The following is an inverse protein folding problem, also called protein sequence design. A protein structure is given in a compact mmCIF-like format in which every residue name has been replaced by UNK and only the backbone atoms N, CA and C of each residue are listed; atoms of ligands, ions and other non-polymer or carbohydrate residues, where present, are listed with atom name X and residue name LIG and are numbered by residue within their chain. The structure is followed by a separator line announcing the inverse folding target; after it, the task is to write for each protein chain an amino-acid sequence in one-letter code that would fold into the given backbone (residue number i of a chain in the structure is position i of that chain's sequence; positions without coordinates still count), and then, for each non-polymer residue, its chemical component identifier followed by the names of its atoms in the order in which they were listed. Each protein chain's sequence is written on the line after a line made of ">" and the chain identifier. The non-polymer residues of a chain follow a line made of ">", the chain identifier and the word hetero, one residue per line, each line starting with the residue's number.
data_IF_879270077539
#
_entry.id   IF_879270077539
#
_cell.length_a   1.000
_cell.length_b   1.000
_cell.length_c   1.000
_cell.angle_alpha   90.00
_cell.angle_beta   90.00
_cell.angle_gamma   90.00
#
_symmetry.space_group_name_H-M   'P 1'
#
loop_
_entity.id
_entity.type
_entity.pdbx_description
1 polymer ?
#
# COMPACT_ATOMS: atom_id res chain seq x y z
N UNK A 1 -5.16 14.92 26.23
CA UNK A 1 -3.92 15.35 27.36
C UNK A 1 -4.58 14.94 28.95
N UNK A 2 -4.28 13.89 29.52
CA UNK A 2 -4.01 13.43 31.26
C UNK A 2 -3.25 14.01 31.14
N UNK A 3 -2.51 14.29 32.85
CA UNK A 3 -1.40 14.78 33.40
C UNK A 3 -0.56 14.21 33.73
N UNK A 4 0.79 14.04 33.74
CA UNK A 4 1.63 13.19 34.41
C UNK A 4 2.28 14.17 35.77
N UNK A 5 2.88 13.36 36.75
CA UNK A 5 3.53 13.62 37.59
C UNK A 5 2.44 13.60 39.21
N UNK A 6 3.56 12.53 39.92
CA UNK A 6 2.87 12.35 41.24
C UNK A 6 4.35 13.06 42.01
N UNK A 7 3.95 13.72 42.76
CA UNK A 7 5.67 13.97 43.50
C UNK A 7 5.89 13.04 45.13
N UNK A 8 6.83 12.32 44.89
CA UNK A 8 7.43 11.44 46.13
C UNK A 8 7.05 12.47 47.05
N UNK A 9 6.53 11.55 48.45
CA UNK A 9 6.94 12.29 49.57
C UNK A 9 7.97 11.41 50.28
N UNK A 10 9.20 12.06 50.63
CA UNK A 10 9.82 11.18 51.36
C UNK A 10 9.73 12.03 52.94
N UNK A 11 9.31 11.02 53.78
CA UNK A 11 9.23 11.00 55.39
C UNK A 11 9.98 10.16 56.06
N UNK A 12 10.99 10.65 56.06
CA UNK A 12 12.02 10.82 57.35
C UNK A 12 11.67 11.18 58.75
N UNK A 13 11.38 10.07 59.56
CA UNK A 13 10.74 10.42 60.93
C UNK A 13 11.53 9.34 61.77
N UNK A 14 12.73 10.26 62.31
CA UNK A 14 13.56 9.74 63.46
C UNK A 14 12.38 9.68 64.70
N UNK A 15 12.34 8.40 65.25
CA UNK A 15 12.19 7.68 66.64
C UNK A 15 13.34 7.76 67.30
N UNK A 16 13.81 8.34 68.27
CA UNK A 16 14.70 8.08 69.28
C UNK A 16 13.85 7.68 70.35
N UNK A 17 14.31 6.62 70.81
CA UNK A 17 13.82 6.56 72.21
C UNK A 17 15.12 5.68 72.67
N UNK A 18 15.79 6.12 73.72
CA UNK A 18 16.55 6.19 74.67
C UNK A 18 16.08 5.56 75.92
N UNK A 19 16.25 3.81 76.39
CA UNK A 19 16.13 3.68 77.56
C UNK A 19 16.93 2.57 78.22
N UNK A 20 17.77 2.86 78.82
CA UNK A 20 18.62 1.73 79.47
C UNK A 20 18.02 0.40 79.89
N UNK A 21 18.61 -0.61 79.78
CA UNK A 21 18.98 -1.51 81.07
C UNK A 21 19.64 -2.86 80.52
N UNK A 22 20.34 -3.49 80.65
CA UNK A 22 21.12 -4.60 81.12
C UNK A 22 21.19 -5.92 79.95
N UNK A 23 22.10 -6.62 80.29
CA UNK A 23 22.48 -7.51 79.80
C UNK A 23 23.06 -8.01 77.87
N UNK A 24 25.02 -8.30 77.89
CA UNK A 24 25.14 -10.15 78.18
C UNK A 24 24.65 -10.67 77.13
N UNK A 25 25.59 -10.98 76.39
CA UNK A 25 26.16 -12.25 75.27
C UNK A 25 25.13 -11.82 73.84
N UNK A 26 26.10 -12.17 72.76
CA UNK A 26 25.83 -13.61 71.76
C UNK A 26 25.25 -12.80 70.15
N UNK A 27 26.73 -12.53 69.79
CA UNK A 27 26.12 -12.51 68.47
C UNK A 27 26.49 -13.79 68.39
N UNK A 28 25.88 -15.18 67.77
CA UNK A 28 25.71 -15.74 66.43
C UNK A 28 24.68 -15.84 65.41
N UNK A 29 24.69 -14.80 64.54
CA UNK A 29 24.45 -15.52 62.81
C UNK A 29 23.39 -16.49 63.21
N UNK A 30 22.02 -15.63 62.84
CA UNK A 30 21.28 -16.10 61.80
C UNK A 30 21.56 -16.26 60.30
N UNK A 31 21.67 -17.01 60.17
CA UNK A 31 21.42 -17.00 58.53
C UNK A 31 20.33 -17.01 58.12
N UNK A 32 19.84 -16.25 57.88
CA UNK A 32 18.78 -14.96 57.31
C UNK A 32 18.87 -15.92 55.89
N UNK A 33 18.42 -16.80 55.12
CA UNK A 33 18.10 -17.37 53.71
C UNK A 33 17.05 -16.33 53.03
N UNK A 34 18.47 -15.94 52.23
CA UNK A 34 17.85 -14.60 51.29
C UNK A 34 17.27 -15.23 50.02
N UNK A 35 15.98 -15.19 50.47
CA UNK A 35 14.94 -15.83 49.04
C UNK A 35 14.96 -14.75 47.86
N UNK A 36 15.77 -14.86 47.73
CA UNK A 36 16.69 -14.07 45.77
C UNK A 36 15.07 -14.29 44.97
N UNK A 37 14.10 -13.62 45.30
CA UNK A 37 12.96 -13.54 44.29
C UNK A 37 14.06 -13.13 43.32
N UNK A 38 14.19 -13.89 42.06
CA UNK A 38 14.44 -13.06 41.12
C UNK A 38 13.56 -13.28 40.23
N UNK A 39 12.31 -12.21 40.51
CA UNK A 39 11.47 -11.94 39.60
C UNK A 39 12.19 -11.27 38.21
N UNK A 40 11.83 -12.46 37.36
CA UNK A 40 12.64 -12.35 35.51
C UNK A 40 11.78 -11.14 35.34
N UNK A 41 11.80 -9.78 34.96
CA UNK A 41 11.36 -8.32 34.80
C UNK A 41 11.72 -8.87 33.21
N UNK A 42 10.77 -9.32 32.19
CA UNK A 42 10.59 -9.92 30.76
C UNK A 42 10.54 -8.95 30.32
N UNK A 43 11.91 -8.31 29.62
CA UNK A 43 11.90 -7.01 28.81
C UNK A 43 11.42 -7.33 27.03
N UNK A 44 9.64 -7.69 27.29
CA UNK A 44 8.95 -7.50 25.87
C UNK A 44 8.77 -6.56 25.61
N UNK A 45 8.70 -5.03 25.94
CA UNK A 45 7.96 -4.08 25.30
C UNK A 45 9.13 -2.99 24.05
N UNK A 46 10.06 -3.63 23.68
CA UNK A 46 11.39 -3.02 23.09
C UNK A 46 10.93 -3.72 21.78
N UNK A 47 10.72 -5.83 22.22
CA UNK A 47 11.00 -6.58 20.93
C UNK A 47 8.89 -6.18 20.46
N UNK A 48 8.30 -5.76 21.08
CA UNK A 48 6.51 -6.11 20.49
C UNK A 48 6.66 -4.39 19.83
N UNK A 49 7.78 -3.54 20.20
CA UNK A 49 7.44 -2.13 19.67
C UNK A 49 7.96 -2.43 18.12
N UNK A 50 9.11 -3.05 18.09
CA UNK A 50 9.95 -3.37 16.87
C UNK A 50 9.01 -4.29 15.81
N UNK A 51 8.16 -5.32 16.28
CA UNK A 51 7.52 -6.35 15.53
C UNK A 51 6.62 -5.01 14.95
N UNK A 52 5.59 -4.52 15.93
CA UNK A 52 4.29 -3.50 15.23
C UNK A 52 5.37 -2.62 14.25
N UNK A 53 6.33 -2.17 13.88
CA UNK A 53 7.18 -1.01 13.22
C UNK A 53 7.24 -2.08 12.02
N UNK A 54 7.45 -3.84 12.23
CA UNK A 54 8.15 -3.83 10.92
C UNK A 54 6.28 -4.64 10.27
N UNK A 55 5.53 -4.67 11.20
CA UNK A 55 4.35 -5.14 10.46
C UNK A 55 3.46 -4.20 9.68
N UNK A 56 3.83 -2.23 10.54
CA UNK A 56 3.04 -1.56 9.67
C UNK A 56 4.17 -1.24 8.49
N UNK A 57 5.25 -1.46 8.58
CA UNK A 57 6.52 -1.39 7.19
C UNK A 57 5.76 -2.49 6.18
N UNK A 58 6.16 -3.17 6.32
CA UNK A 58 5.43 -4.61 5.62
C UNK A 58 3.78 -4.33 5.34
N UNK A 59 2.59 -3.82 5.75
CA UNK A 59 1.92 -3.42 5.38
C UNK A 59 1.50 -2.57 4.25
N UNK A 60 2.33 -1.56 4.37
CA UNK A 60 2.56 -0.22 3.31
C UNK A 60 3.44 -0.52 2.54
N UNK A 61 4.51 -1.39 2.40
CA UNK A 61 4.96 -2.32 0.93
C UNK A 61 3.97 -2.63 0.13
N UNK A 62 2.93 -3.69 0.52
CA UNK A 62 2.18 -4.40 0.13
C UNK A 62 0.88 -2.88 -0.34
N UNK A 63 0.77 -1.90 0.57
CA UNK A 63 -0.54 -1.02 -0.38
C UNK A 63 0.03 -0.59 -1.68
N UNK A 64 1.48 -0.24 -1.29
CA UNK A 64 2.01 0.75 -2.36
C UNK A 64 2.37 -0.23 -3.43
N UNK A 65 3.01 -1.46 -3.63
CA UNK A 65 3.02 -2.78 -4.61
C UNK A 65 1.61 -2.60 -5.20
N UNK A 66 0.61 -2.93 -4.08
CA UNK A 66 -0.85 -3.21 -4.88
C UNK A 66 -1.19 -2.02 -6.06
N UNK A 67 -0.95 -0.89 -5.69
CA UNK A 67 -0.97 0.34 -6.21
C UNK A 67 -0.13 0.80 -7.37
N UNK A 68 0.82 0.32 -7.47
CA UNK A 68 2.33 0.06 -8.45
C UNK A 68 1.39 -0.44 -9.57
N UNK A 69 0.63 -2.11 -9.81
CA UNK A 69 0.22 -2.45 -10.67
C UNK A 69 -0.36 -1.31 -11.50
N UNK A 70 -1.24 -0.42 -11.35
CA UNK A 70 -2.24 0.02 -11.49
C UNK A 70 -1.71 1.60 -12.08
N UNK A 71 -0.32 2.17 -11.18
CA UNK A 71 0.98 3.06 -11.92
C UNK A 71 1.36 2.69 -13.27
N UNK A 72 1.77 1.50 -13.30
CA UNK A 72 2.46 0.73 -14.84
C UNK A 72 0.95 0.74 -15.64
N UNK A 73 -0.05 -0.10 -15.69
CA UNK A 73 -0.78 -0.29 -16.54
C UNK A 73 -2.07 0.17 -16.96
N UNK A 74 -2.18 1.24 -16.01
CA UNK A 74 -3.16 2.23 -16.04
C UNK A 74 -4.40 1.83 -15.59
N UNK A 75 -5.18 2.60 -15.17
CA UNK A 75 -7.30 2.61 -14.35
C UNK A 75 -7.69 1.80 -15.47
N UNK A 76 -8.45 0.91 -15.15
CA UNK A 76 -8.78 0.22 -15.86
C UNK A 76 -10.44 0.73 -16.08
N UNK A 77 -10.44 1.51 -15.11
CA UNK A 77 -11.81 2.43 -15.31
C UNK A 77 -11.67 3.39 -16.53
N UNK A 78 -10.53 3.84 -16.25
CA UNK A 78 -10.07 4.83 -17.99
C UNK A 78 -10.09 3.93 -19.21
N UNK A 79 -9.45 2.51 -19.05
CA UNK A 79 -9.57 1.57 -20.22
C UNK A 79 -10.98 1.82 -20.42
N UNK A 80 -11.69 0.91 -19.67
CA UNK A 80 -13.48 0.85 -20.11
C UNK A 80 -14.22 2.31 -20.67
N UNK A 81 -13.94 3.38 -20.09
CA UNK A 81 -14.39 4.31 -20.51
C UNK A 81 -13.90 4.97 -22.25
N UNK A 82 -12.54 4.76 -22.35
CA UNK A 82 -11.49 4.73 -23.93
C UNK A 82 -11.92 4.00 -24.97
N UNK A 83 -12.40 2.96 -24.18
CA UNK A 83 -12.99 2.05 -24.89
C UNK A 83 -14.07 2.18 -25.38
N UNK A 84 -15.45 2.42 -24.59
CA UNK A 84 -16.50 2.68 -25.23
C UNK A 84 -16.69 4.03 -26.25
N UNK A 85 -15.65 5.57 -25.76
CA UNK A 85 -15.23 6.66 -26.71
C UNK A 85 -14.77 6.11 -27.93
N UNK A 86 -14.22 5.11 -27.91
CA UNK A 86 -13.51 4.72 -29.44
C UNK A 86 -14.73 4.09 -30.40
N UNK A 87 -15.12 3.20 -29.63
CA UNK A 87 -16.36 2.22 -29.87
C UNK A 87 -17.48 3.66 -30.45
N UNK A 88 -17.78 4.25 -30.02
CA UNK A 88 -19.19 5.49 -30.13
C UNK A 88 -18.40 6.02 -31.62
N UNK A 89 -16.89 6.63 -31.75
CA UNK A 89 -16.46 7.28 -32.39
C UNK A 89 -16.37 6.53 -33.73
N UNK A 90 -16.03 5.24 -33.54
CA UNK A 90 -16.33 4.17 -35.33
C UNK A 90 -17.36 3.95 -35.66
N UNK A 91 -18.53 3.84 -34.23
CA UNK A 91 -19.77 3.85 -34.96
C UNK A 91 -20.52 5.28 -35.54
N UNK A 92 -20.80 6.21 -35.09
CA UNK A 92 -21.11 7.59 -35.48
C UNK A 92 -20.26 8.38 -35.95
N UNK A 93 -19.45 8.33 -35.92
CA UNK A 93 -18.37 9.06 -37.05
C UNK A 93 -17.90 8.18 -38.44
N UNK A 94 -17.55 7.40 -38.12
CA UNK A 94 -17.08 6.40 -39.27
C UNK A 94 -17.76 5.65 -39.81
N UNK A 95 -19.01 5.13 -39.28
CA UNK A 95 -20.45 4.68 -39.72
C UNK A 95 -19.81 2.89 -40.03
N UNK A 96 -19.11 2.50 -38.84
CA UNK A 96 -18.54 0.74 -38.45
C UNK A 96 -19.98 0.59 -37.76
N UNK A 97 -20.46 -0.75 -38.43
CA UNK A 97 -21.01 -1.47 -37.79
C UNK A 97 -20.58 -2.23 -36.60
N UNK A 98 -21.51 -2.59 -35.37
CA UNK A 98 -20.69 -2.75 -33.91
C UNK A 98 -20.47 -4.54 -34.39
N UNK A 99 -20.94 -5.32 -35.48
CA UNK A 99 -20.29 -6.97 -36.31
C UNK A 99 -18.86 -6.41 -37.26
N UNK A 100 -18.69 -5.51 -37.27
CA UNK A 100 -17.19 -4.92 -38.41
C UNK A 100 -15.92 -4.91 -36.83
N UNK A 101 -16.56 -4.67 -36.12
CA UNK A 101 -15.22 -4.79 -34.86
C UNK A 101 -15.64 -5.54 -34.68
N UNK A 102 -14.00 -6.47 -34.48
CA UNK A 102 -14.11 -7.46 -33.77
C UNK A 102 -13.07 -7.72 -32.39
N UNK A 103 -12.11 -6.58 -32.07
CA UNK A 103 -12.08 -5.95 -30.73
C UNK A 103 -11.29 -4.69 -30.87
N UNK A 104 -11.48 -4.19 -29.47
CA UNK A 104 -11.11 -2.68 -29.08
C UNK A 104 -10.23 -3.18 -28.14
N UNK A 105 -9.09 -2.86 -27.76
CA UNK A 105 -7.70 -3.26 -26.88
C UNK A 105 -6.96 -1.80 -26.46
N UNK A 106 -7.42 -1.61 -25.26
CA UNK A 106 -6.64 -0.13 -25.17
C UNK A 106 -5.36 -0.36 -24.00
N UNK A 107 -4.03 0.19 -24.14
CA UNK A 107 -3.13 0.09 -23.78
C UNK A 107 -2.61 1.33 -22.67
N UNK A 108 -2.25 1.56 -21.87
CA UNK A 108 -1.74 2.51 -21.42
C UNK A 108 0.08 3.23 -21.62
N UNK A 109 0.59 3.61 -22.16
CA UNK A 109 1.82 4.05 -22.77
C UNK A 109 2.46 4.64 -21.76
N UNK A 110 3.15 4.23 -20.52
CA UNK A 110 3.96 5.34 -19.59
C UNK A 110 5.18 6.20 -20.27
N UNK A 111 5.71 5.84 -20.92
CA UNK A 111 6.62 6.36 -21.94
C UNK A 111 6.22 7.96 -22.33
N UNK A 112 5.09 7.63 -22.99
CA UNK A 112 4.13 9.32 -23.41
C UNK A 112 3.47 9.63 -21.93
N UNK A 113 2.77 8.73 -21.34
CA UNK A 113 1.92 9.32 -20.25
C UNK A 113 0.31 9.02 -20.97
N UNK A 114 0.25 8.26 -21.72
CA UNK A 114 -0.66 9.01 -23.10
C UNK A 114 -1.53 6.80 -23.14
N UNK A 115 -2.96 7.29 -23.19
CA UNK A 115 -3.99 5.99 -23.52
C UNK A 115 -3.57 5.80 -25.27
N UNK A 116 -3.55 4.43 -25.65
CA UNK A 116 -3.67 4.46 -27.17
C UNK A 116 -4.92 3.54 -27.38
N UNK A 117 -5.83 2.90 -27.99
CA UNK A 117 -6.17 1.98 -28.23
C UNK A 117 -6.07 1.17 -29.97
N UNK A 118 -6.13 -0.12 -29.55
CA UNK A 118 -6.10 -0.69 -30.71
C UNK A 118 -7.29 -1.51 -31.36
N UNK A 119 -7.89 -1.08 -32.42
CA UNK A 119 -8.86 -1.69 -33.21
C UNK A 119 -8.21 -3.09 -34.11
N UNK A 120 -9.27 -3.75 -33.58
CA UNK A 120 -9.20 -4.96 -35.09
C UNK A 120 -10.65 -5.35 -35.30
N UNK A 121 -10.41 -5.01 -37.05
CA UNK A 121 -12.03 -5.57 -37.49
C UNK A 121 -11.82 -6.60 -38.20
N UNK A 122 -13.29 -7.07 -38.17
CA UNK A 122 -13.72 -8.76 -38.24
C UNK A 122 -13.41 -9.12 -39.53
N UNK A 123 -13.33 -8.11 -40.63
CA UNK A 123 -12.87 -8.88 -42.10
C UNK A 123 -11.52 -8.69 -41.98
N UNK A 124 -10.45 -8.29 -41.33
CA UNK A 124 -9.32 -7.76 -41.37
C UNK A 124 -8.72 -8.18 -40.20
N UNK A 125 -8.17 -9.34 -39.89
CA UNK A 125 -7.71 -9.50 -38.81
C UNK A 125 -6.51 -9.43 -38.36
N UNK A 126 -5.88 -9.40 -39.43
CA UNK A 126 -4.86 -9.26 -39.53
C UNK A 126 -3.83 -7.86 -39.46
N UNK A 127 -5.02 -6.89 -39.51
CA UNK A 127 -4.81 -5.86 -39.42
C UNK A 127 -5.50 -4.55 -38.23
N UNK A 128 -4.28 -4.19 -37.69
CA UNK A 128 -4.26 -3.43 -36.52
C UNK A 128 -4.25 -1.53 -36.47
N UNK A 129 -5.28 -1.16 -36.18
CA UNK A 129 -6.04 0.39 -36.61
C UNK A 129 -5.30 0.95 -35.12
N UNK A 130 -4.24 1.66 -35.55
CA UNK A 130 -3.79 2.57 -33.82
C UNK A 130 -4.81 4.08 -33.54
N UNK A 131 -5.40 4.14 -32.83
CA UNK A 131 -6.19 5.45 -32.29
C UNK A 131 -5.59 5.96 -31.27
N UNK A 132 -5.13 7.65 -30.85
CA UNK A 132 -4.91 8.34 -29.98
C UNK A 132 -5.91 9.17 -29.40
N UNK A 133 -5.52 8.84 -27.91
CA UNK A 133 -7.13 9.76 -27.32
C UNK A 133 -6.43 10.67 -26.29
N UNK A 134 -6.59 11.97 -27.46
CA UNK A 134 -5.84 12.95 -26.80
C UNK A 134 -7.47 13.96 -26.32
N UNK A 135 -7.81 15.04 -27.07
CA UNK A 135 -9.07 15.51 -26.82
C UNK A 135 -10.16 14.94 -27.53
N UNK A 136 -9.66 14.07 -28.91
CA UNK A 136 -10.89 13.85 -29.67
C UNK A 136 -10.11 12.50 -30.27
N UNK A 137 -10.54 11.10 -30.56
CA UNK A 137 -10.27 10.13 -31.03
C UNK A 137 -9.69 10.11 -31.87
N UNK A 138 -8.52 9.90 -32.19
CA UNK A 138 -7.64 10.24 -33.95
C UNK A 138 -6.99 9.02 -34.09
N UNK A 139 -7.07 8.33 -35.44
CA UNK A 139 -6.84 7.52 -35.87
C UNK A 139 -4.93 8.01 -36.34
N UNK A 140 -3.97 7.10 -35.38
CA UNK A 140 -2.99 7.70 -35.71
C UNK A 140 -1.77 6.81 -36.47
N UNK A 141 -2.21 5.27 -37.29
CA UNK A 141 -1.56 4.27 -37.75
C UNK A 141 -2.40 3.41 -38.15
N UNK A 142 -2.22 2.56 -39.23
CA UNK A 142 -2.42 1.11 -39.14
C UNK A 142 -1.02 -0.05 -39.32
N UNK A 143 -1.16 -1.06 -38.92
CA UNK A 143 -0.16 -2.04 -39.17
C UNK A 143 -0.76 -3.44 -39.45
N UNK A 144 -0.42 -3.48 -41.10
CA UNK A 144 -1.11 -4.88 -41.66
C UNK A 144 -0.92 -5.06 -43.01
N UNK A 145 -0.77 -6.08 -43.79
CA UNK A 145 -0.22 -6.78 -44.59
C UNK A 145 -2.18 -6.61 -46.05
N UNK A 146 -2.37 -5.90 -45.40
CA UNK A 146 -3.72 -5.38 -46.37
C UNK A 146 -3.74 -4.10 -46.69
N UNK A 147 -4.47 -4.35 -48.49
CA UNK A 147 -4.60 -2.89 -48.60
C UNK A 147 -5.54 -1.85 -47.75
N UNK A 148 -5.15 -0.82 -47.51
CA UNK A 148 -6.10 0.13 -46.23
C UNK A 148 -7.30 -0.05 -46.83
N UNK A 149 -8.21 -0.46 -45.58
CA UNK A 149 -9.89 0.31 -46.10
C UNK A 149 -9.87 1.63 -46.10
N UNK A 150 -9.69 1.96 -47.38
CA UNK A 150 -9.92 3.40 -48.10
C UNK A 150 -11.01 4.21 -47.73
N UNK A 151 -11.63 5.16 -46.99
CA UNK A 151 -12.48 5.56 -46.59
C UNK A 151 -13.25 5.99 -47.63
N UNK A 152 -14.50 5.72 -47.33
CA UNK A 152 -15.43 6.04 -48.74
C UNK A 152 -15.98 7.36 -48.33
#
# INVERSE_FOLDING_TARGET
>A
MRHFQHPCNFSLRQVGVNLAAGGSWGAKNCNFMVIRALCKRHSGGGMVRKILVICMILFLAVAVSYNFEWIIGGYPQTKSAIQGNVRDYLMNEQNYKITDIASIDVTYSRKFGDYSAQVILSDEKETKYYYRIDEKVKQSGYNGKTNKHRES
#
